data_IF_899207390517
#
_entry.id   IF_899207390517
#
_cell.length_a   1.000
_cell.length_b   1.000
_cell.length_c   1.000
_cell.angle_alpha   90.00
_cell.angle_beta   90.00
_cell.angle_gamma   90.00
#
_symmetry.space_group_name_H-M   'P 1'
#
loop_
_entity.id
_entity.type
_entity.pdbx_description
1 polymer ?
#
# COMPACT_ATOMS: atom_id res chain seq x y z
N UNK A 1 21.00 58.02 40.69
CA UNK A 1 21.60 56.63 41.15
C UNK A 1 20.79 56.14 40.97
N UNK A 2 20.14 55.19 39.96
CA UNK A 2 19.46 54.03 39.33
C UNK A 2 20.05 52.99 39.38
N UNK A 3 19.70 51.97 40.15
CA UNK A 3 20.46 50.92 39.55
C UNK A 3 19.28 49.50 38.90
N UNK A 4 20.34 49.55 37.76
CA UNK A 4 19.44 48.26 36.66
C UNK A 4 19.24 47.09 37.19
N UNK A 5 18.53 46.53 37.26
CA UNK A 5 18.21 44.57 37.53
C UNK A 5 18.30 43.57 36.40
N UNK A 6 19.53 42.65 36.61
CA UNK A 6 19.92 42.16 35.36
C UNK A 6 18.70 40.79 35.19
N UNK A 7 18.78 40.42 34.08
CA UNK A 7 18.37 39.17 33.19
C UNK A 7 18.07 38.22 33.96
N UNK A 8 17.09 37.40 34.21
CA UNK A 8 17.17 36.35 34.40
C UNK A 8 17.14 35.08 33.54
N UNK A 9 18.22 34.17 33.77
CA UNK A 9 17.73 33.26 32.46
C UNK A 9 17.04 32.25 32.36
N UNK A 10 15.70 31.59 32.01
CA UNK A 10 14.93 30.73 32.24
C UNK A 10 15.95 29.55 31.55
N UNK A 11 16.02 28.31 32.78
CA UNK A 11 16.59 26.72 32.31
C UNK A 11 15.10 25.96 31.60
N UNK A 12 15.09 26.00 30.55
CA UNK A 12 14.25 25.09 29.53
C UNK A 12 15.14 23.48 29.86
N UNK A 13 14.25 22.48 30.67
CA UNK A 13 14.25 21.21 30.88
C UNK A 13 13.13 20.62 29.36
N UNK A 14 14.41 20.51 28.35
CA UNK A 14 13.52 20.19 27.03
C UNK A 14 13.39 18.15 27.42
N UNK A 15 12.45 18.41 27.81
CA UNK A 15 11.43 16.86 27.08
C UNK A 15 11.44 16.78 25.66
N UNK A 16 12.01 15.69 25.17
CA UNK A 16 12.20 14.90 24.11
C UNK A 16 11.51 13.68 23.41
N UNK A 17 10.34 13.93 23.65
CA UNK A 17 9.19 13.16 23.43
C UNK A 17 8.82 13.62 22.02
N UNK A 18 9.11 12.70 21.33
CA UNK A 18 9.06 13.44 19.77
C UNK A 18 8.02 12.41 19.08
N UNK A 19 6.70 13.08 19.07
CA UNK A 19 5.48 13.10 18.74
C UNK A 19 4.47 12.76 17.60
N UNK A 20 4.24 11.21 17.66
CA UNK A 20 3.57 10.53 16.62
C UNK A 20 2.00 11.27 16.83
N UNK A 21 1.35 11.83 17.25
CA UNK A 21 0.82 12.67 16.88
C UNK A 21 0.61 14.03 16.32
N UNK A 22 1.82 14.48 16.06
CA UNK A 22 2.33 14.80 14.82
C UNK A 22 2.11 14.94 13.33
N UNK A 23 2.26 13.46 13.36
CA UNK A 23 2.34 12.57 11.89
C UNK A 23 0.41 12.28 11.58
N UNK A 24 -0.34 11.88 12.77
CA UNK A 24 -2.14 11.61 12.87
C UNK A 24 -2.44 12.76 12.69
N UNK A 25 -2.49 14.05 12.98
CA UNK A 25 -2.66 15.63 12.88
C UNK A 25 -2.49 15.85 11.45
N UNK A 26 -1.28 15.76 10.62
CA UNK A 26 -1.05 16.27 9.37
C UNK A 26 -2.04 15.55 8.32
N UNK A 27 -2.01 14.42 8.86
CA UNK A 27 -3.16 13.36 7.67
C UNK A 27 -4.66 13.93 7.79
N UNK A 28 -4.82 14.40 9.00
CA UNK A 28 -6.56 14.71 9.47
C UNK A 28 -7.03 16.31 8.48
N UNK A 29 -5.85 17.34 8.88
CA UNK A 29 -5.84 18.26 8.10
C UNK A 29 -5.74 18.57 6.96
N UNK A 30 -5.08 17.64 6.27
CA UNK A 30 -4.94 17.73 4.66
C UNK A 30 -6.41 17.34 4.17
N UNK A 31 -7.46 16.36 4.97
CA UNK A 31 -8.72 16.42 4.74
C UNK A 31 -9.83 17.37 4.46
N UNK A 32 -9.67 18.33 6.02
CA UNK A 32 -10.06 19.93 5.59
C UNK A 32 -9.20 20.67 4.61
N UNK A 33 -8.64 20.55 3.99
CA UNK A 33 -8.18 21.68 2.61
C UNK A 33 -8.94 20.91 1.39
N UNK A 34 -9.48 19.84 1.90
CA UNK A 34 -10.17 19.09 0.20
C UNK A 34 -11.89 19.87 0.14
N UNK A 35 -12.16 20.16 1.31
CA UNK A 35 -13.48 20.57 1.34
C UNK A 35 -14.11 21.75 0.32
N UNK A 36 -12.96 22.56 -0.32
CA UNK A 36 -13.03 23.93 -1.54
C UNK A 36 -13.30 23.26 -2.28
N UNK A 37 -13.48 21.46 -2.37
CA UNK A 37 -13.36 21.20 -4.24
C UNK A 37 -14.45 20.43 -4.56
N UNK A 38 -15.23 21.29 -4.03
CA UNK A 38 -17.01 20.47 -4.43
C UNK A 38 -17.40 19.86 -5.61
N UNK A 39 -16.61 20.43 -6.98
CA UNK A 39 -17.09 20.35 -7.59
C UNK A 39 -16.15 18.90 -8.64
N UNK A 40 -15.48 18.21 -8.08
CA UNK A 40 -14.56 17.43 -8.76
C UNK A 40 -15.40 16.08 -8.64
N UNK A 41 -14.86 15.31 -10.22
CA UNK A 41 -15.34 13.94 -9.96
C UNK A 41 -14.71 12.77 -8.58
N UNK A 42 -15.19 12.20 -8.31
CA UNK A 42 -15.26 11.40 -6.81
C UNK A 42 -13.55 10.49 -7.33
N UNK A 43 -13.29 9.97 -8.37
CA UNK A 43 -11.76 9.63 -8.63
C UNK A 43 -11.00 10.64 -8.44
N UNK A 44 -11.40 11.81 -8.80
CA UNK A 44 -10.29 13.11 -8.75
C UNK A 44 -10.11 13.05 -7.76
N UNK A 45 -10.93 13.45 -6.93
CA UNK A 45 -11.08 13.67 -5.46
C UNK A 45 -10.03 12.71 -4.53
N UNK A 46 -10.40 11.63 -4.81
CA UNK A 46 -9.86 10.30 -4.48
C UNK A 46 -8.21 10.57 -4.49
N UNK A 47 -7.90 10.55 -5.57
CA UNK A 47 -6.65 10.84 -5.72
C UNK A 47 -5.88 11.68 -5.68
N UNK A 48 -5.97 13.15 -5.39
CA UNK A 48 -5.96 14.26 -4.95
C UNK A 48 -5.53 14.41 -3.52
N UNK A 49 -6.84 13.28 -2.63
CA UNK A 49 -6.52 13.59 -1.10
C UNK A 49 -5.15 12.58 -0.61
N UNK A 50 -5.53 11.30 -1.97
CA UNK A 50 -4.29 10.47 -1.74
C UNK A 50 -2.96 11.23 -1.69
N UNK A 51 -2.56 12.17 -2.57
CA UNK A 51 -1.62 12.78 -2.95
C UNK A 51 -1.14 13.54 -1.95
N UNK A 52 -2.00 14.57 -1.47
CA UNK A 52 -2.04 15.17 -0.55
C UNK A 52 -1.82 14.36 0.88
N UNK A 53 -1.96 13.83 1.42
CA UNK A 53 -1.86 12.68 2.51
C UNK A 53 -0.07 11.91 2.19
N UNK A 54 -0.02 11.41 1.07
CA UNK A 54 1.36 11.08 0.79
C UNK A 54 2.18 12.07 1.29
N UNK A 55 2.52 13.55 0.77
CA UNK A 55 3.13 14.65 0.83
C UNK A 55 3.77 15.39 2.18
N UNK A 56 1.89 15.04 2.52
CA UNK A 56 2.19 15.71 4.06
C UNK A 56 3.24 14.02 5.36
N UNK A 57 2.86 13.07 4.66
CA UNK A 57 4.13 11.67 5.72
C UNK A 57 5.28 11.94 4.93
N UNK A 58 5.57 12.30 4.26
CA UNK A 58 7.02 12.33 3.05
C UNK A 58 7.82 14.14 4.50
N UNK A 59 7.01 14.73 4.62
CA UNK A 59 7.49 15.77 5.54
C UNK A 59 8.07 15.24 6.80
N UNK A 60 7.54 14.50 6.98
CA UNK A 60 7.58 13.95 8.53
C UNK A 60 8.95 12.99 8.96
N UNK A 61 9.08 12.28 8.03
CA UNK A 61 10.97 11.25 7.39
C UNK A 61 11.53 11.81 7.32
N UNK A 62 12.16 12.94 8.27
CA UNK A 62 13.07 12.75 7.85
C UNK A 62 14.58 12.13 6.85
N UNK A 63 15.15 12.86 5.61
CA UNK A 63 16.27 12.41 5.03
C UNK A 63 17.70 11.93 5.97
N UNK A 64 18.13 11.27 6.43
CA UNK A 64 19.70 11.17 6.84
C UNK A 64 20.44 10.94 5.83
N UNK A 65 21.30 11.83 5.55
CA UNK A 65 22.23 11.61 4.70
C UNK A 65 23.25 11.04 4.17
N UNK A 66 23.37 9.74 3.23
CA UNK A 66 24.90 9.70 2.81
C UNK A 66 24.44 8.79 1.42
N UNK A 67 22.93 9.06 0.60
CA UNK A 67 22.31 8.57 -0.06
C UNK A 67 23.01 9.31 -1.63
N UNK A 68 23.18 8.72 -2.81
CA UNK A 68 22.99 9.28 -3.89
C UNK A 68 22.26 10.63 -4.25
N UNK A 69 22.65 11.46 -4.71
CA UNK A 69 22.08 12.83 -4.87
C UNK A 69 20.63 12.48 -6.08
N UNK A 70 19.78 12.89 -5.32
CA UNK A 70 18.32 12.54 -5.83
C UNK A 70 18.35 13.08 -7.05
N UNK A 71 17.45 12.45 -7.88
CA UNK A 71 16.46 12.59 -8.87
C UNK A 71 15.41 12.72 -8.91
N UNK A 72 14.76 14.11 -8.57
CA UNK A 72 13.76 14.70 -7.83
C UNK A 72 12.61 14.85 -9.40
N UNK A 73 13.40 14.37 -10.25
CA UNK A 73 12.51 14.44 -11.62
C UNK A 73 11.76 13.41 -12.18
N UNK A 74 12.41 12.17 -11.41
CA UNK A 74 11.53 10.71 -11.45
C UNK A 74 11.40 10.09 -10.72
N UNK A 75 10.36 8.94 -10.48
CA UNK A 75 10.01 7.90 -9.37
C UNK A 75 8.97 6.82 -10.26
N UNK A 76 9.32 6.25 -9.41
CA UNK A 76 8.62 4.67 -9.38
C UNK A 76 7.46 4.36 -8.87
N UNK A 77 6.21 4.23 -8.99
CA UNK A 77 5.30 3.77 -8.56
C UNK A 77 4.49 2.43 -8.55
N UNK A 78 4.41 1.57 -7.50
CA UNK A 78 4.25 0.15 -7.56
C UNK A 78 2.90 0.13 -7.12
N UNK A 79 1.77 -0.45 -8.23
CA UNK A 79 0.61 -1.58 -7.07
C UNK A 79 1.09 -2.40 -5.89
N UNK A 80 0.44 -2.89 -4.59
CA UNK A 80 0.51 -3.68 -3.85
C UNK A 80 0.36 -4.69 -4.27
N UNK A 81 -1.25 -4.88 -3.99
CA UNK A 81 -1.64 -6.32 -4.08
C UNK A 81 -1.50 -7.18 -5.29
N UNK A 82 -0.95 -8.64 -5.03
CA UNK A 82 -0.18 -9.21 -5.94
C UNK A 82 0.76 -8.74 -7.34
N UNK A 83 0.96 -7.35 -6.81
CA UNK A 83 2.42 -6.84 -7.66
C UNK A 83 3.35 -6.75 -6.70
N UNK A 84 3.07 -5.70 -5.44
CA UNK A 84 4.58 -5.89 -4.53
C UNK A 84 4.41 -7.43 -3.39
N UNK A 85 3.12 -7.34 -3.05
CA UNK A 85 3.13 -8.38 -2.46
C UNK A 85 1.86 -9.87 -3.16
N UNK A 86 2.08 -10.99 -2.21
CA UNK A 86 1.16 -11.81 -2.74
C UNK A 86 -0.08 -11.76 -1.79
N UNK A 87 -1.47 -11.78 -2.17
CA UNK A 87 -2.46 -11.77 -2.14
C UNK A 87 -3.22 -10.45 -1.91
N UNK A 88 -4.62 -9.64 -1.49
CA UNK A 88 -4.79 -8.60 -1.01
C UNK A 88 -4.21 -8.32 0.39
N UNK A 89 -3.40 -6.80 0.55
CA UNK A 89 -3.05 -6.54 1.66
C UNK A 89 -4.27 -5.79 2.86
N UNK A 90 -5.38 -5.65 2.53
CA UNK A 90 -6.76 -5.16 3.06
C UNK A 90 -7.17 -6.46 3.39
N UNK A 91 -6.87 -7.77 2.67
CA UNK A 91 -7.52 -9.10 3.47
C UNK A 91 -6.26 -9.58 4.81
N UNK A 92 -5.26 -9.65 4.43
CA UNK A 92 -4.52 -9.65 5.52
C UNK A 92 -4.56 -8.90 6.96
N UNK A 93 -5.05 -7.59 6.25
CA UNK A 93 -5.04 -6.74 7.51
C UNK A 93 -6.48 -6.79 8.45
N UNK A 94 -7.59 -7.10 7.49
CA UNK A 94 -9.05 -7.46 8.17
C UNK A 94 -8.43 -8.82 9.22
N UNK A 95 -8.01 -9.72 8.57
CA UNK A 95 -8.07 -11.38 9.30
C UNK A 95 -7.11 -10.75 10.58
N UNK A 96 -6.18 -9.97 10.70
CA UNK A 96 -5.40 -9.62 11.70
C UNK A 96 -5.91 -8.76 12.70
N UNK A 97 -6.88 -7.70 12.61
CA UNK A 97 -8.10 -7.22 13.11
C UNK A 97 -8.89 -7.97 13.77
N UNK A 98 -9.60 -8.75 13.28
CA UNK A 98 -10.54 -10.02 13.77
C UNK A 98 -9.49 -11.21 14.31
N UNK A 99 -8.49 -11.42 14.49
CA UNK A 99 -7.73 -12.34 15.22
C UNK A 99 -7.58 -10.86 16.68
N UNK A 100 -7.16 -9.91 16.74
CA UNK A 100 -7.15 -9.10 18.11
C UNK A 100 -8.27 -8.81 18.43
N UNK A 101 -10.13 -9.27 17.69
CA UNK A 101 -10.88 -9.24 18.25
C UNK A 101 -11.52 -7.46 18.21
N UNK A 102 -11.28 -7.13 17.18
CA UNK A 102 -11.04 -5.52 17.06
C UNK A 102 -12.75 -5.34 16.69
N UNK A 103 -13.38 -6.34 15.85
CA UNK A 103 -14.56 -6.49 15.51
C UNK A 103 -15.49 -7.36 16.65
N UNK A 104 -16.37 -6.35 17.00
CA UNK A 104 -17.51 -6.95 18.10
C UNK A 104 -18.59 -8.10 17.44
N UNK A 105 -19.01 -9.20 18.20
CA UNK A 105 -19.68 -9.70 17.45
C UNK A 105 -20.89 -9.63 16.87
N UNK A 106 -20.95 -8.15 17.58
CA UNK A 106 -22.43 -7.39 16.42
C UNK A 106 -22.14 -6.87 14.67
N UNK A 107 -20.85 -6.29 14.70
CA UNK A 107 -20.07 -6.28 14.04
C UNK A 107 -20.03 -7.34 12.58
N UNK A 108 -19.60 -8.64 13.15
CA UNK A 108 -19.35 -9.81 12.42
C UNK A 108 -20.85 -10.31 12.00
N UNK A 109 -21.95 -10.06 12.87
CA UNK A 109 -22.95 -10.62 12.54
C UNK A 109 -23.67 -9.85 10.91
N UNK A 110 -23.50 -8.22 11.68
CA UNK A 110 -24.00 -7.55 10.65
C UNK A 110 -23.34 -7.68 9.36
N UNK A 111 -22.08 -8.10 9.24
CA UNK A 111 -21.32 -8.71 8.05
C UNK A 111 -21.79 -10.13 7.19
N UNK A 112 -22.19 -10.98 8.58
CA UNK A 112 -22.64 -12.42 7.46
C UNK A 112 -24.31 -11.88 7.32
N UNK A 113 -25.20 -10.98 7.80
CA UNK A 113 -26.55 -11.19 6.96
C UNK A 113 -25.94 -10.18 6.12
N UNK A 114 -25.46 -8.76 5.55
CA UNK A 114 -24.78 -8.69 3.96
C UNK A 114 -24.52 -9.58 3.50
N UNK A 115 -23.91 -10.42 3.44
CA UNK A 115 -23.19 -11.11 2.62
C UNK A 115 -24.32 -12.34 2.20
N UNK A 116 -25.28 -12.76 3.41
CA UNK A 116 -26.16 -13.72 3.02
C UNK A 116 -27.51 -12.74 2.04
N UNK A 117 -27.79 -11.55 2.05
CA UNK A 117 -28.51 -10.88 1.42
C UNK A 117 -27.80 -10.85 -0.33
N UNK A 118 -26.45 -10.67 -0.06
CA UNK A 118 -25.77 -10.58 -1.14
C UNK A 118 -25.95 -11.42 -2.07
N UNK A 119 -26.10 -12.96 -1.58
CA UNK A 119 -26.26 -14.54 -2.15
C UNK A 119 -27.70 -14.55 -2.44
N UNK A 120 -28.33 -13.67 -1.75
CA UNK A 120 -30.11 -14.23 -2.23
C UNK A 120 -30.34 -13.54 -2.91
N UNK A 121 -30.18 -11.99 -2.82
CA UNK A 121 -30.75 -10.73 -3.65
C UNK A 121 -30.33 -10.83 -5.40
N UNK A 122 -29.24 -11.43 -5.90
CA UNK A 122 -29.00 -11.62 -7.57
C UNK A 122 -29.32 -10.53 -8.04
N UNK A 123 -29.60 -9.68 -8.17
CA UNK A 123 -29.99 -8.30 -8.87
C UNK A 123 -28.55 -7.42 -8.97
N UNK A 124 -28.01 -7.32 -9.55
CA UNK A 124 -27.19 -5.77 -10.17
C UNK A 124 -27.54 -5.01 -10.30
N UNK A 125 -28.02 -4.21 -9.43
CA UNK A 125 -28.12 -2.87 -9.31
C UNK A 125 -26.35 -2.27 -9.67
N UNK A 126 -26.85 -1.20 -10.23
CA UNK A 126 -26.00 -0.23 -10.80
C UNK A 126 -25.79 0.90 -9.38
N UNK A 127 -26.56 0.74 -8.25
CA UNK A 127 -26.46 1.13 -7.28
C UNK A 127 -25.28 0.58 -6.50
N UNK A 128 -24.63 -0.69 -6.56
CA UNK A 128 -24.15 -1.94 -5.26
C UNK A 128 -22.53 -1.25 -5.23
N UNK A 129 -21.89 -0.26 -6.03
CA UNK A 129 -20.65 0.13 -5.44
C UNK A 129 -20.93 1.32 -4.27
N UNK A 130 -21.94 1.94 -4.43
CA UNK A 130 -21.70 2.93 -3.59
C UNK A 130 -22.40 2.49 -1.77
N UNK A 131 -22.84 1.53 -2.05
CA UNK A 131 -23.50 0.65 -0.69
C UNK A 131 -22.27 -0.32 -0.14
N UNK A 132 -22.05 -0.57 -0.95
CA UNK A 132 -20.11 -1.21 -0.53
C UNK A 132 -19.34 -0.29 0.13
N UNK A 133 -19.33 1.24 -0.76
CA UNK A 133 -18.35 2.04 0.40
C UNK A 133 -18.89 2.21 1.73
N UNK A 134 -20.55 2.73 1.90
CA UNK A 134 -20.34 2.80 3.39
C UNK A 134 -20.71 1.71 4.39
N UNK A 135 -20.16 0.71 3.96
CA UNK A 135 -20.16 -0.68 4.70
C UNK A 135 -19.16 -0.57 5.45
N UNK A 136 -18.15 -0.39 4.14
CA UNK A 136 -16.30 -1.12 4.75
C UNK A 136 -16.05 -0.17 5.67
N UNK A 137 -16.12 1.01 5.68
CA UNK A 137 -15.73 2.07 6.89
C UNK A 137 -17.06 2.36 8.04
N UNK A 138 -17.62 1.75 8.16
CA UNK A 138 -19.01 1.76 9.27
C UNK A 138 -18.09 0.89 10.31
N UNK A 139 -17.46 0.36 10.16
CA UNK A 139 -16.68 -0.45 11.75
C UNK A 139 -15.80 0.55 11.93
N UNK A 140 -14.49 1.11 11.23
CA UNK A 140 -14.03 1.53 11.55
C UNK A 140 -14.29 3.12 12.44
N UNK A 141 -15.77 3.51 11.86
CA UNK A 141 -16.22 5.20 12.64
C UNK A 141 -16.49 4.78 14.08
N UNK A 142 -16.01 6.32 14.76
CA UNK A 142 -15.26 6.34 16.04
C UNK A 142 -14.14 5.77 16.89
N UNK A 143 -13.17 4.51 15.90
CA UNK A 143 -11.44 4.56 16.47
C UNK A 143 -11.15 5.40 15.83
N UNK A 144 -9.68 5.19 16.85
CA UNK A 144 -8.55 5.75 16.68
C UNK A 144 -7.89 5.85 15.61
N UNK A 145 -7.22 6.79 14.51
CA UNK A 145 -6.49 6.41 13.37
C UNK A 145 -4.87 6.00 14.28
N UNK A 146 -4.43 6.14 15.89
CA UNK A 146 -3.48 5.68 15.98
C UNK A 146 -3.69 4.38 16.49
N UNK A 147 -4.23 3.83 16.97
CA UNK A 147 -5.35 2.61 17.52
C UNK A 147 -5.05 1.80 16.31
N UNK A 148 -5.53 2.05 15.12
CA UNK A 148 -5.43 1.29 13.70
C UNK A 148 -4.01 1.11 13.16
N UNK A 149 -3.55 2.65 13.65
CA UNK A 149 -2.07 2.33 12.62
C UNK A 149 -0.72 1.24 13.53
N UNK A 150 -1.36 1.35 15.11
CA UNK A 150 -0.53 0.21 16.00
C UNK A 150 -0.65 -1.04 15.26
N UNK A 151 -2.09 -1.30 15.59
CA UNK A 151 -2.25 -2.85 14.89
C UNK A 151 -1.37 -3.02 14.07
N UNK A 152 -1.61 -1.96 12.90
CA UNK A 152 -1.39 -2.26 11.59
C UNK A 152 0.09 -2.95 11.28
N UNK A 153 1.23 -1.69 12.00
CA UNK A 153 2.39 -2.27 12.23
C UNK A 153 2.42 -4.19 13.05
N UNK A 154 1.90 -4.55 13.90
CA UNK A 154 1.94 -5.73 14.32
C UNK A 154 1.60 -6.90 13.55
N UNK A 155 0.07 -6.00 12.42
CA UNK A 155 -0.39 -7.33 11.76
C UNK A 155 0.16 -7.18 10.51
N UNK A 156 1.27 -6.54 9.72
CA UNK A 156 2.13 -6.52 8.98
C UNK A 156 3.48 -7.26 9.13
N UNK A 157 3.83 -7.28 10.53
CA UNK A 157 5.08 -8.00 11.00
C UNK A 157 4.62 -9.56 11.18
N UNK A 158 3.60 -9.93 11.66
CA UNK A 158 2.89 -11.22 11.62
C UNK A 158 2.32 -11.97 10.31
N UNK A 159 1.78 -11.14 9.61
CA UNK A 159 1.11 -11.71 8.38
C UNK A 159 1.32 -11.65 6.94
N UNK A 160 2.23 -10.06 6.54
CA UNK A 160 2.33 -9.50 5.36
C UNK A 160 3.76 -9.50 5.30
N UNK A 161 4.55 -9.36 6.11
CA UNK A 161 6.16 -9.39 5.68
C UNK A 161 6.72 -10.26 4.81
N UNK A 162 6.16 -12.13 5.23
CA UNK A 162 7.09 -12.60 4.08
C UNK A 162 6.28 -13.07 2.80
N UNK A 163 5.21 -12.29 2.28
CA UNK A 163 4.48 -12.46 1.61
C UNK A 163 4.94 -11.45 0.49
N UNK A 164 6.03 -10.82 0.33
CA UNK A 164 6.60 -9.62 -0.39
C UNK A 164 7.23 -10.19 -1.71
N UNK A 165 7.04 -10.46 -2.33
CA UNK A 165 8.28 -10.79 -4.09
C UNK A 165 9.37 -10.02 -3.96
N UNK A 166 9.89 -11.12 -4.17
CA UNK A 166 11.43 -10.64 -4.08
C UNK A 166 12.30 -9.96 -5.01
N UNK A 167 11.49 -10.76 -6.30
CA UNK A 167 11.18 -9.86 -7.75
C UNK A 167 10.74 -8.34 -7.89
N UNK A 168 10.19 -7.93 -7.13
CA UNK A 168 9.07 -6.83 -7.56
C UNK A 168 10.21 -5.84 -6.22
N UNK A 169 10.10 -6.40 -5.11
CA UNK A 169 11.19 -5.81 -4.31
C UNK A 169 12.82 -5.24 -4.32
N UNK A 170 13.10 -6.38 -5.53
CA UNK A 170 14.63 -6.20 -6.00
C UNK A 170 14.54 -4.68 -7.83
N UNK A 171 13.13 -4.93 -7.96
CA UNK A 171 12.20 -3.84 -9.25
C UNK A 171 12.84 -2.06 -8.17
N UNK A 172 12.24 -2.19 -7.32
CA UNK A 172 11.86 -1.21 -6.10
C UNK A 172 12.50 -0.44 -5.59
N UNK A 173 14.15 -1.52 -5.42
CA UNK A 173 15.15 -1.18 -4.60
C UNK A 173 16.48 -0.60 -5.88
N UNK A 174 16.24 -1.28 -7.09
CA UNK A 174 16.82 -0.65 -8.25
C UNK A 174 16.52 0.85 -8.33
N UNK A 175 15.30 1.37 -8.27
CA UNK A 175 15.13 2.74 -8.50
C UNK A 175 15.59 3.58 -7.18
N UNK A 176 15.79 2.97 -6.16
CA UNK A 176 16.08 3.80 -4.80
C UNK A 176 17.60 3.67 -4.94
N UNK A 177 18.16 2.98 -5.57
CA UNK A 177 19.72 2.51 -5.67
C UNK A 177 20.14 3.71 -6.72
N UNK A 178 19.10 4.06 -7.71
CA UNK A 178 19.14 5.07 -8.78
C UNK A 178 19.00 6.47 -8.12
N UNK A 179 18.62 6.91 -7.00
CA UNK A 179 18.39 7.95 -6.75
C UNK A 179 16.35 8.28 -6.70
N UNK A 180 16.57 7.11 -7.40
CA UNK A 180 14.84 7.87 -7.64
C UNK A 180 13.72 7.29 -6.66
N UNK A 181 12.93 8.86 -6.00
CA UNK A 181 11.69 8.19 -5.31
C UNK A 181 10.77 6.96 -5.42
N UNK A 182 10.75 6.01 -4.69
CA UNK A 182 9.25 4.77 -4.95
C UNK A 182 8.23 5.20 -4.06
N UNK A 183 7.31 4.65 -4.72
CA UNK A 183 5.71 5.16 -4.67
C UNK A 183 5.04 4.17 -4.38
N UNK A 184 4.34 3.75 -3.33
CA UNK A 184 3.37 2.08 -3.15
C UNK A 184 1.90 3.36 -3.55
N UNK A 185 1.24 2.69 -4.50
CA UNK A 185 -0.11 2.88 -5.08
C UNK A 185 -1.24 1.96 -4.99
N UNK A 186 -2.21 1.93 -3.48
CA UNK A 186 -3.19 0.91 -3.30
C UNK A 186 -4.42 1.19 -3.52
N UNK A 187 -5.58 0.78 -3.36
CA UNK A 187 -6.68 0.87 -3.03
C UNK A 187 -6.56 0.82 -1.78
N UNK A 188 -5.98 -0.11 -0.74
CA UNK A 188 -6.16 0.43 0.50
C UNK A 188 -5.59 1.47 1.07
N UNK A 189 -6.17 1.09 2.65
CA UNK A 189 -6.57 2.43 3.53
C UNK A 189 -4.69 2.94 3.52
N UNK A 190 -4.61 4.81 3.25
CA UNK A 190 -3.42 5.13 3.19
C UNK A 190 -2.09 4.94 4.72
N UNK A 191 -3.20 4.74 5.67
CA UNK A 191 -2.43 4.02 6.94
C UNK A 191 -1.93 2.91 6.93
N UNK A 192 -2.75 2.00 6.49
CA UNK A 192 -1.73 0.20 6.25
C UNK A 192 -0.74 0.70 4.36
N UNK A 193 -1.32 1.69 3.88
CA UNK A 193 -0.13 1.26 2.31
C UNK A 193 0.69 1.95 3.17
N UNK A 194 1.37 3.01 3.96
CA UNK A 194 2.03 3.81 4.74
C UNK A 194 2.61 3.05 5.88
N UNK A 195 2.66 2.10 6.14
CA UNK A 195 3.22 0.86 6.77
C UNK A 195 3.98 0.31 6.28
N UNK A 196 3.38 -0.53 4.99
CA UNK A 196 3.68 -0.87 3.88
C UNK A 196 5.18 -0.24 3.53
N UNK A 197 5.08 0.71 3.19
CA UNK A 197 5.73 1.32 2.44
C UNK A 197 7.22 1.59 3.23
N UNK A 198 7.38 2.22 4.34
CA UNK A 198 7.63 2.35 5.67
C UNK A 198 9.15 1.02 5.91
N UNK A 199 7.30 0.00 6.19
CA UNK A 199 8.95 -1.65 5.76
C UNK A 199 9.32 -2.00 4.46
N UNK A 200 9.42 -1.69 3.90
CA UNK A 200 10.21 -1.92 2.25
C UNK A 200 11.05 -0.95 1.89
N UNK A 201 11.01 0.37 3.02
CA UNK A 201 12.32 1.57 2.71
C UNK A 201 12.07 2.44 1.62
N UNK A 202 10.52 2.09 0.97
CA UNK A 202 10.00 3.31 0.08
C UNK A 202 9.97 4.68 0.59
N UNK A 203 9.70 5.41 -0.46
CA UNK A 203 9.86 7.08 -0.02
C UNK A 203 8.25 7.25 0.31
N UNK A 204 7.13 6.65 0.20
CA UNK A 204 5.80 6.92 0.66
C UNK A 204 4.79 6.11 0.40
N UNK A 205 3.69 6.83 0.10
CA UNK A 205 2.33 5.63 -0.26
C UNK A 205 1.41 6.06 -0.82
N UNK A 206 0.46 6.12 -1.92
CA UNK A 206 -0.94 6.74 -2.41
C UNK A 206 -1.71 5.70 -2.01
N UNK A 207 -2.82 5.69 -0.68
CA UNK A 207 -3.97 4.77 -0.45
C UNK A 207 -5.42 5.65 -0.42
N UNK A 208 -6.52 4.73 -0.40
CA UNK A 208 -7.23 5.31 -0.08
C UNK A 208 -7.67 6.15 1.23
N UNK A 209 -8.34 7.02 1.68
CA UNK A 209 -8.18 8.07 2.09
C UNK A 209 -9.40 8.55 2.91
N UNK A 210 -9.53 7.60 4.27
CA UNK A 210 -10.93 7.90 4.89
C UNK A 210 -10.93 9.15 5.94
N UNK A 211 -11.98 9.63 5.77
CA UNK A 211 -11.64 10.70 6.83
C UNK A 211 -11.74 10.75 8.46
N UNK A 212 -11.20 11.18 8.87
CA UNK A 212 -11.20 11.68 10.55
C UNK A 212 -11.23 12.99 10.76
N UNK A 213 -12.14 13.01 12.18
CA UNK A 213 -12.28 14.14 12.52
C UNK A 213 -11.58 14.12 14.29
N UNK A 214 -10.61 14.87 14.65
CA UNK A 214 -9.98 15.10 15.70
C UNK A 214 -9.36 13.61 16.06
N UNK A 215 -8.87 13.11 15.02
CA UNK A 215 -7.91 11.78 15.12
C UNK A 215 -8.94 10.12 15.30
N UNK A 216 -10.04 10.20 14.74
CA UNK A 216 -11.40 9.73 15.02
C UNK A 216 -11.56 9.40 13.30
N UNK A 217 -11.89 8.20 12.72
CA UNK A 217 -12.51 7.81 11.85
C UNK A 217 -13.66 8.14 12.08
N UNK A 218 -14.55 8.77 10.91
CA UNK A 218 -15.61 9.40 11.22
C UNK A 218 -16.22 8.29 10.10
N UNK A 219 -16.03 7.48 9.12
CA UNK A 219 -16.76 6.11 8.76
C UNK A 219 -17.23 6.50 7.39
N UNK A 220 -16.60 7.81 6.54
CA UNK A 220 -16.77 8.13 5.41
C UNK A 220 -15.75 7.79 4.73
N UNK A 221 -15.25 8.03 3.57
CA UNK A 221 -14.07 8.64 2.56
C UNK A 221 -13.90 9.67 2.08
N UNK A 222 -12.72 10.30 1.76
CA UNK A 222 -12.31 11.69 1.17
C UNK A 222 -12.35 11.44 0.01
N UNK A 223 -13.95 11.72 -1.30
CA UNK A 223 -13.80 11.11 -2.47
C UNK A 223 -14.29 9.37 -2.45
N UNK A 224 -13.40 8.44 -3.20
CA UNK A 224 -13.95 7.29 -3.42
C UNK A 224 -12.81 6.32 -2.83
N UNK A 225 -12.64 4.72 -3.13
CA UNK A 225 -11.66 3.50 -2.64
C UNK A 225 -10.33 4.18 -4.19
N UNK A 226 -9.46 4.36 -3.88
CA UNK A 226 -8.32 4.40 -5.09
C UNK A 226 -7.97 3.48 -5.63
N UNK A 227 -8.53 3.54 -7.03
CA UNK A 227 -8.71 2.36 -8.07
C UNK A 227 -9.20 2.85 -9.20
N UNK A 228 -8.26 2.08 -10.23
CA UNK A 228 -8.39 2.42 -11.54
C UNK A 228 -8.23 3.95 -11.97
N UNK A 229 -9.07 4.43 -12.68
CA UNK A 229 -8.50 5.64 -12.69
C UNK A 229 -8.39 6.63 -11.35
N UNK A 230 -8.83 6.39 -10.26
CA UNK A 230 -8.21 7.55 -9.27
C UNK A 230 -7.05 7.31 -8.59
N UNK A 231 -5.96 6.12 -9.25
CA UNK A 231 -4.55 5.94 -9.22
C UNK A 231 -4.11 6.37 -10.31
N UNK A 232 -4.37 6.71 -11.61
CA UNK A 232 -3.96 7.48 -12.56
C UNK A 232 -4.26 8.81 -11.71
N UNK A 233 -5.37 9.32 -11.24
CA UNK A 233 -5.17 10.85 -10.51
C UNK A 233 -4.09 11.32 -9.44
N UNK A 234 -4.19 9.97 -8.42
CA UNK A 234 -3.44 10.11 -7.56
C UNK A 234 -1.92 10.53 -8.04
N UNK A 235 -1.62 9.82 -8.66
CA UNK A 235 -0.21 9.74 -9.44
C UNK A 235 -0.01 11.29 -9.78
N UNK A 236 -0.95 11.48 -10.88
CA UNK A 236 -0.73 12.64 -11.67
C UNK A 236 -0.40 14.18 -10.57
N UNK A 237 -1.63 13.86 -9.55
CA UNK A 237 -1.22 14.95 -8.38
C UNK A 237 -0.46 14.92 -7.63
N UNK A 238 0.44 13.69 -7.53
CA UNK A 238 1.89 13.71 -6.57
C UNK A 238 2.66 14.54 -7.69
N UNK A 239 2.51 14.09 -8.83
CA UNK A 239 3.61 14.63 -9.49
C UNK A 239 3.88 15.78 -9.94
N UNK A 240 2.19 16.63 -10.05
CA UNK A 240 2.25 18.18 -10.04
C UNK A 240 2.85 18.91 -8.66
N UNK A 241 2.70 17.87 -7.72
CA UNK A 241 3.18 18.50 -6.10
C UNK A 241 4.71 18.32 -5.82
N UNK A 242 5.32 17.33 -6.51
CA UNK A 242 6.33 17.01 -6.41
C UNK A 242 7.65 17.36 -7.30
N UNK A 243 7.01 18.49 -8.81
CA UNK A 243 8.13 18.27 -9.43
C UNK A 243 8.16 16.83 -10.52
N UNK A 244 7.26 16.20 -10.48
CA UNK A 244 8.46 15.08 -11.49
C UNK A 244 7.45 15.04 -12.90
N UNK A 245 8.66 14.77 -13.81
CA UNK A 245 7.85 14.51 -15.00
C UNK A 245 7.64 12.73 -15.27
N UNK A 246 6.51 12.90 -15.73
CA UNK A 246 5.90 11.65 -15.61
C UNK A 246 6.37 10.76 -16.64
N UNK A 247 7.17 11.73 -17.61
CA UNK A 247 8.09 10.63 -19.09
C UNK A 247 8.77 9.84 -18.49
N UNK A 248 9.67 10.40 -17.24
CA UNK A 248 10.64 10.01 -16.46
C UNK A 248 10.65 8.96 -15.48
N UNK A 249 8.97 9.00 -15.17
CA UNK A 249 8.88 8.06 -14.48
C UNK A 249 8.31 6.46 -15.41
N UNK A 250 8.23 5.31 -13.65
CA UNK A 250 8.05 4.33 -14.49
C UNK A 250 6.62 3.88 -13.45
N UNK A 251 6.01 2.71 -13.76
CA UNK A 251 4.56 2.00 -13.27
C UNK A 251 4.36 0.95 -13.37
N UNK A 252 3.84 -0.43 -12.35
CA UNK A 252 4.51 -1.36 -12.00
C UNK A 252 2.61 -1.74 -11.67
N UNK A 253 2.23 -2.84 -12.48
CA UNK A 253 0.88 -3.43 -12.11
C UNK A 253 0.71 -5.02 -12.69
N UNK A 254 -0.21 -5.89 -12.02
CA UNK A 254 -0.57 -6.87 -12.16
C UNK A 254 -2.32 -6.89 -12.89
N UNK A 255 -2.63 -5.58 -12.79
CA UNK A 255 -4.44 -5.77 -12.81
C UNK A 255 -4.57 -4.62 -14.15
N UNK A 256 -5.43 -5.36 -14.98
CA UNK A 256 -6.08 -4.20 -15.97
C UNK A 256 -6.42 -3.30 -15.50
N UNK A 257 -6.83 -3.17 -14.39
CA UNK A 257 -7.92 -1.74 -13.78
C UNK A 257 -6.84 -0.77 -14.06
N UNK A 258 -5.61 -1.14 -13.36
CA UNK A 258 -4.48 0.22 -13.37
C UNK A 258 -3.73 0.51 -15.15
N UNK A 259 -4.22 -0.02 -15.97
CA UNK A 259 -3.95 0.61 -17.35
C UNK A 259 -4.08 2.19 -17.40
N UNK A 260 -4.93 2.72 -16.87
CA UNK A 260 -4.74 4.39 -16.65
C UNK A 260 -3.92 4.95 -15.87
N UNK A 261 -3.13 4.18 -15.01
CA UNK A 261 -2.35 4.76 -14.36
C UNK A 261 -0.44 4.08 -15.20
N UNK A 262 -0.47 3.05 -15.64
CA UNK A 262 0.60 2.42 -16.32
C UNK A 262 0.34 3.28 -17.37
N UNK A 263 -0.46 3.75 -18.29
CA UNK A 263 -0.72 4.77 -19.42
C UNK A 263 -0.39 5.93 -18.98
N UNK A 264 0.12 6.89 -18.00
CA UNK A 264 0.19 8.16 -17.01
C UNK A 264 1.79 8.24 -17.13
N UNK A 265 2.88 7.37 -17.68
CA UNK A 265 4.04 6.89 -17.35
C UNK A 265 4.64 6.81 -18.66
N UNK A 266 6.23 7.04 -18.80
CA UNK A 266 6.78 6.78 -20.00
C UNK A 266 7.21 5.59 -19.91
N UNK A 267 7.03 4.77 -18.87
CA UNK A 267 7.69 3.63 -18.61
C UNK A 267 6.14 2.35 -17.74
N UNK A 268 6.01 1.84 -18.77
CA UNK A 268 4.88 0.97 -18.09
C UNK A 268 5.59 -0.76 -18.07
N UNK A 269 5.27 -1.35 -16.95
CA UNK A 269 5.84 -2.11 -16.79
C UNK A 269 4.60 -3.26 -15.97
N UNK A 270 3.88 -4.77 -16.75
CA UNK A 270 3.27 -5.74 -16.33
C UNK A 270 3.65 -6.45 -15.44
N UNK A 271 3.75 -6.51 -14.16
CA UNK A 271 4.00 -7.43 -13.05
C UNK A 271 2.85 -8.19 -12.64
N UNK A 272 3.26 -9.96 -13.19
CA UNK A 272 2.10 -11.36 -12.94
C UNK A 272 1.00 -10.51 -13.61
N UNK A 273 0.77 -10.38 -14.34
CA UNK A 273 -0.16 -9.87 -15.17
C UNK A 273 -1.11 -10.63 -14.87
N UNK A 274 -2.59 -10.36 -14.99
CA UNK A 274 -3.74 -10.85 -15.04
C UNK A 274 -3.94 -11.00 -16.83
N UNK A 275 -4.44 -11.95 -17.81
CA UNK A 275 -4.99 -12.36 -18.73
C UNK A 275 -5.26 -10.92 -19.54
N UNK A 276 -6.00 -10.21 -18.89
CA UNK A 276 -6.56 -9.10 -19.64
C UNK A 276 -5.14 -7.98 -20.01
N UNK A 277 -4.38 -7.75 -18.62
CA UNK A 277 -3.56 -6.68 -18.52
C UNK A 277 -2.55 -7.07 -19.52
N UNK A 278 -2.09 -8.78 -19.60
CA UNK A 278 -0.83 -9.42 -20.30
C UNK A 278 -1.36 -9.03 -22.09
N UNK A 279 -2.46 -9.37 -22.23
CA UNK A 279 -3.14 -9.02 -24.02
C UNK A 279 -2.90 -7.22 -24.03
N UNK A 280 -3.08 -6.91 -23.38
CA UNK A 280 -2.65 -4.98 -23.25
C UNK A 280 -1.29 -4.40 -23.55
N UNK A 281 -0.34 -5.11 -22.53
CA UNK A 281 0.66 -4.96 -22.30
C UNK A 281 1.53 -5.73 -24.00
N UNK A 282 1.15 -6.44 -23.86
CA UNK A 282 1.68 -7.46 -25.27
C UNK A 282 0.99 -5.87 -26.44
N UNK A 283 0.03 -6.11 -27.29
CA UNK A 283 -0.16 -4.60 -27.70
C UNK A 283 0.12 -3.12 -27.95
N UNK A 284 0.77 -2.78 -26.42
CA UNK A 284 1.04 -1.90 -25.93
C UNK A 284 2.58 -1.52 -26.17
N UNK A 285 3.35 -2.81 -26.27
CA UNK A 285 4.46 -2.89 -26.55
C UNK A 285 5.27 -3.03 -24.94
N UNK A 286 4.02 -3.13 -23.77
CA UNK A 286 5.08 -2.63 -22.62
C UNK A 286 5.67 -4.19 -22.00
N UNK A 287 6.66 -4.21 -20.75
CA UNK A 287 7.36 -4.38 -20.64
C UNK A 287 6.62 -5.69 -20.01
N UNK A 288 7.10 -7.20 -19.56
CA UNK A 288 6.45 -8.24 -18.87
C UNK A 288 7.68 -8.41 -17.85
N UNK A 289 7.02 -8.73 -16.88
CA UNK A 289 7.83 -9.40 -15.68
C UNK A 289 7.29 -10.48 -15.32
N UNK A 290 7.46 -11.61 -14.97
CA UNK A 290 6.33 -12.45 -14.50
C UNK A 290 6.96 -13.34 -13.47
N UNK A 291 6.98 -13.28 -12.31
CA UNK A 291 7.88 -13.82 -10.85
C UNK A 291 6.79 -15.17 -10.25
N UNK A 292 5.64 -15.34 -10.74
CA UNK A 292 5.11 -16.67 -10.26
C UNK A 292 5.51 -17.94 -10.89
N UNK A 293 6.14 -18.02 -11.98
CA UNK A 293 6.95 -19.23 -12.58
C UNK A 293 8.44 -19.73 -11.74
N UNK A 294 9.06 -18.44 -11.19
CA UNK A 294 10.07 -19.32 -10.38
C UNK A 294 9.73 -19.40 -9.06
N UNK A 295 8.93 -19.02 -8.41
CA UNK A 295 7.98 -19.60 -7.26
C UNK A 295 7.93 -20.98 -7.64
N UNK A 296 7.00 -21.54 -8.72
CA UNK A 296 6.29 -22.78 -8.53
C UNK A 296 7.60 -24.00 -9.34
N UNK A 297 8.82 -23.13 -10.02
CA UNK A 297 9.94 -24.21 -10.22
C UNK A 297 10.89 -24.13 -8.81
N UNK A 298 10.74 -23.51 -8.23
CA UNK A 298 11.47 -23.49 -7.03
C UNK A 298 10.32 -24.44 -5.64
N UNK A 299 9.14 -24.57 -5.23
CA UNK A 299 8.43 -25.28 -4.84
C UNK A 299 8.43 -26.72 -6.01
N UNK A 300 8.52 -26.85 -7.09
CA UNK A 300 8.65 -28.41 -7.36
C UNK A 300 9.56 -28.46 -7.41
N UNK A 301 11.33 -28.11 -7.65
CA UNK A 301 12.02 -28.84 -7.65
C UNK A 301 12.95 -28.93 -6.39
N UNK A 302 12.48 -28.13 -5.05
CA UNK A 302 13.10 -29.16 -3.80
C UNK A 302 12.13 -30.28 -3.70
N UNK A 303 11.29 -30.96 -3.25
CA UNK A 303 10.84 -32.43 -3.11
C UNK A 303 11.40 -33.27 -4.52
N UNK A 304 11.48 -32.66 -5.51
CA UNK A 304 12.03 -33.85 -6.75
C UNK A 304 13.44 -33.86 -6.44
N UNK A 305 14.29 -33.25 -5.94
CA UNK A 305 15.60 -33.14 -5.83
C UNK A 305 15.76 -34.15 -4.54
N UNK A 306 15.34 -34.02 -3.68
CA UNK A 306 14.93 -34.65 -2.60
C UNK A 306 14.45 -36.32 -2.44
N UNK A 307 13.46 -36.12 -3.42
CA UNK A 307 12.78 -37.57 -3.73
C UNK A 307 13.81 -38.19 -4.50
N UNK A 308 14.22 -38.29 -5.53
CA UNK A 308 15.26 -38.42 -6.54
C UNK A 308 16.53 -39.10 -6.13
N UNK A 309 17.03 -38.47 -4.81
CA UNK A 309 18.12 -38.81 -4.28
C UNK A 309 17.58 -39.95 -3.24
N UNK A 310 16.53 -40.02 -2.57
CA UNK A 310 16.23 -40.86 -1.66
C UNK A 310 15.99 -42.23 -2.72
N UNK A 311 15.27 -42.43 -3.39
CA UNK A 311 14.99 -43.10 -4.75
C UNK A 311 16.48 -44.04 -5.30
N UNK A 312 17.72 -43.12 -5.65
CA UNK A 312 18.71 -43.47 -5.44
C UNK A 312 19.37 -44.04 -4.71
N UNK A 313 19.15 -43.74 -3.59
CA UNK A 313 20.00 -44.80 -2.46
C UNK A 313 19.45 -45.87 -2.16
N UNK A 314 18.32 -46.09 -2.01
CA UNK A 314 17.62 -46.95 -1.61
C UNK A 314 17.42 -48.69 -3.26
N UNK A 315 17.77 -48.01 -3.81
CA UNK A 315 18.27 -48.58 -5.30
C UNK A 315 20.33 -48.71 -5.36
N UNK A 316 20.36 -48.20 -4.58
CA UNK A 316 21.97 -48.78 -4.86
C UNK A 316 22.38 -49.82 -2.99
N UNK A 317 21.39 -49.60 -2.04
CA UNK A 317 21.50 -50.50 -0.94
C UNK A 317 20.64 -51.32 -1.36
N UNK A 318 19.86 -51.66 -1.97
CA UNK A 318 18.88 -52.68 -3.00
C UNK A 318 19.78 -53.55 -3.53
N UNK A 319 20.97 -53.37 -3.77
CA UNK A 319 21.53 -53.96 -5.04
C UNK A 319 23.06 -54.23 -4.22
N UNK A 320 23.71 -53.48 -3.16
CA UNK A 320 24.83 -53.98 -2.32
C UNK A 320 24.28 -55.18 -1.32
N UNK A 321 23.08 -54.91 -0.68
CA UNK A 321 22.21 -56.48 -0.20
C UNK A 321 22.02 -57.64 -0.45
N UNK A 322 21.51 -57.59 -1.93
CA UNK A 322 21.33 -58.63 -2.95
C UNK A 322 22.89 -59.76 -3.49
N UNK A 323 24.47 -58.69 -3.20
CA UNK A 323 25.45 -59.54 -3.39
C UNK A 323 26.06 -59.71 -2.22
N UNK A 324 25.61 -59.92 -1.15
CA UNK A 324 25.82 -60.72 0.18
C UNK A 324 25.44 -61.88 0.60
#
# INVERSE_FOLDING_TARGET
>A
MVSDPEPRTPTGDGDATGDGRSEVAGIAESGRVLDRVTALDPARRAGEASAAAAVAAEELVGHDGDEPPPDLTAAAFFDCDNTMMVGASIFHFARGLAARKFFSAADMRGFAWQQLKFRVGGREDKGGIAGHRDTALSFVAGRSVEEVMAMGEEIYDELMADRIWAGTRALAQMHLDAGQRVWLVTATPVELALIIARRLGLTGALGTVAESVDGLYTGRLVGEILHGPAKAHAVRALAASEGLDLRRCAAYSDSVNDVPMLAAVGTAVAVNPDSELRDVAKAREWQIRDFRTGRKAARIGVPSVLGAGALAGAVAAGVAYRKR
#
